data_IF_480788554235
#
_entry.id   IF_480788554235
#
_cell.length_a   1.000
_cell.length_b   1.000
_cell.length_c   1.000
_cell.angle_alpha   90.00
_cell.angle_beta   90.00
_cell.angle_gamma   90.00
#
_symmetry.space_group_name_H-M   'P 1'
#
loop_
_entity.id
_entity.type
_entity.pdbx_description
1 polymer ?
#
# COMPACT_ATOMS: atom_id res chain seq x y z
N UNK A 1 18.96 -4.86 -35.74
CA UNK A 1 19.70 -4.26 -34.41
C UNK A 1 19.00 -3.93 -33.44
N UNK A 2 18.57 -5.34 -32.77
CA UNK A 2 17.58 -6.19 -31.10
C UNK A 2 16.87 -5.28 -31.11
N UNK A 3 15.76 -5.12 -31.47
CA UNK A 3 14.32 -4.79 -30.85
C UNK A 3 13.99 -6.21 -30.27
N UNK A 4 14.47 -6.72 -29.29
CA UNK A 4 14.36 -7.78 -27.97
C UNK A 4 12.71 -7.53 -27.74
N UNK A 5 12.23 -8.67 -28.21
CA UNK A 5 10.65 -8.99 -27.31
C UNK A 5 10.43 -8.07 -26.11
N UNK A 6 10.28 -7.03 -25.38
CA UNK A 6 9.50 -6.95 -24.35
C UNK A 6 8.22 -7.70 -24.38
N UNK A 7 8.91 -8.90 -23.23
CA UNK A 7 7.84 -9.51 -22.73
C UNK A 7 6.59 -9.04 -22.26
N UNK A 8 5.52 -9.06 -22.67
CA UNK A 8 4.64 -8.72 -22.11
C UNK A 8 3.82 -8.43 -20.83
N UNK A 9 4.10 -7.20 -20.23
CA UNK A 9 3.31 -7.28 -18.67
C UNK A 9 2.26 -7.78 -18.03
N UNK A 10 1.63 -8.19 -19.18
CA UNK A 10 0.27 -9.08 -18.58
C UNK A 10 -0.19 -10.21 -20.03
N UNK A 11 -0.86 -10.76 -19.53
CA UNK A 11 -1.95 -12.45 -20.23
C UNK A 11 -2.34 -11.88 -21.57
N UNK A 12 -1.39 -12.23 -22.50
CA UNK A 12 -2.44 -12.19 -23.89
C UNK A 12 -4.20 -12.03 -23.57
N UNK A 13 -4.37 -13.34 -23.20
CA UNK A 13 -5.80 -14.00 -22.99
C UNK A 13 -6.42 -12.95 -22.34
N UNK A 14 -6.26 -11.56 -21.43
CA UNK A 14 -7.01 -10.38 -21.21
C UNK A 14 -6.74 -9.80 -22.47
N UNK A 15 -5.85 -9.02 -23.18
CA UNK A 15 -5.95 -8.16 -24.00
C UNK A 15 -7.13 -8.80 -25.49
N UNK A 16 -6.58 -9.94 -25.63
CA UNK A 16 -7.67 -10.98 -26.51
C UNK A 16 -9.07 -10.89 -26.10
N UNK A 17 -9.34 -11.40 -25.14
CA UNK A 17 -10.66 -11.31 -24.65
C UNK A 17 -11.52 -10.36 -24.46
N UNK A 18 -11.04 -8.89 -23.62
CA UNK A 18 -11.62 -7.75 -23.59
C UNK A 18 -11.91 -7.24 -25.05
N UNK A 19 -10.94 -7.35 -25.92
CA UNK A 19 -11.04 -6.79 -27.34
C UNK A 19 -12.16 -7.79 -28.14
N UNK A 20 -12.31 -8.86 -27.78
CA UNK A 20 -13.18 -9.76 -28.85
C UNK A 20 -14.55 -9.41 -28.11
N UNK A 21 -14.91 -8.99 -26.36
CA UNK A 21 -16.51 -8.48 -26.26
C UNK A 21 -16.48 -7.14 -26.23
N UNK A 22 -15.38 -6.29 -26.43
CA UNK A 22 -15.90 -5.08 -27.29
C UNK A 22 -16.23 -5.30 -28.67
N UNK A 23 -15.56 -5.78 -29.04
CA UNK A 23 -16.06 -5.49 -30.57
C UNK A 23 -17.31 -6.61 -30.61
N UNK A 24 -17.56 -7.40 -29.65
CA UNK A 24 -19.11 -7.76 -30.21
C UNK A 24 -20.31 -6.84 -29.36
N UNK A 25 -20.29 -6.38 -28.44
CA UNK A 25 -20.89 -5.20 -28.08
C UNK A 25 -20.74 -3.82 -28.92
N UNK A 26 -19.93 -3.75 -29.64
CA UNK A 26 -20.01 -2.44 -30.95
C UNK A 26 -20.54 -2.96 -31.73
N UNK A 27 -20.92 -4.33 -32.07
CA UNK A 27 -21.58 -4.64 -33.28
C UNK A 27 -22.99 -4.49 -32.66
N UNK A 28 -23.54 -5.06 -31.82
CA UNK A 28 -25.07 -5.40 -31.00
C UNK A 28 -25.07 -3.90 -30.74
N UNK A 29 -24.49 -2.77 -30.63
CA UNK A 29 -24.93 -1.39 -30.56
C UNK A 29 -25.09 -0.97 -31.53
N UNK A 30 -24.55 -0.86 -33.05
CA UNK A 30 -24.86 -1.11 -33.88
C UNK A 30 -26.46 -1.15 -34.68
N UNK A 31 -26.72 -2.63 -34.16
CA UNK A 31 -28.32 -3.20 -34.77
C UNK A 31 -29.21 -2.44 -34.34
N UNK A 32 -29.18 -1.70 -33.35
CA UNK A 32 -30.41 -0.57 -32.96
C UNK A 32 -30.88 -1.62 -32.08
N UNK A 33 -31.14 -2.92 -31.80
CA UNK A 33 -31.80 -3.41 -30.82
C UNK A 33 -31.21 -3.94 -29.72
N UNK A 34 -31.97 -2.87 -28.58
CA UNK A 34 -31.97 -2.52 -27.24
C UNK A 34 -32.03 -4.23 -26.96
N UNK A 35 -32.82 -4.29 -26.46
CA UNK A 35 -33.81 -5.51 -25.71
C UNK A 35 -33.11 -7.04 -26.45
N UNK A 36 -33.14 -6.83 -28.18
CA UNK A 36 -33.22 -8.33 -28.23
C UNK A 36 -31.97 -8.95 -28.59
N UNK A 37 -30.88 -7.78 -28.83
CA UNK A 37 -29.56 -8.24 -29.35
C UNK A 37 -28.50 -7.44 -28.14
N UNK A 38 -28.22 -5.86 -27.00
CA UNK A 38 -27.44 -5.58 -26.54
C UNK A 38 -27.89 -5.88 -24.67
N UNK A 39 -29.00 -6.31 -24.33
CA UNK A 39 -28.82 -6.51 -23.60
C UNK A 39 -28.38 -8.10 -23.21
N UNK A 40 -28.82 -9.26 -23.64
CA UNK A 40 -28.60 -10.50 -23.56
C UNK A 40 -26.74 -10.69 -24.24
N UNK A 41 -26.14 -9.68 -25.02
CA UNK A 41 -25.02 -10.28 -25.24
C UNK A 41 -24.10 -9.60 -24.10
N UNK A 42 -24.60 -8.28 -23.28
CA UNK A 42 -24.25 -7.91 -22.30
C UNK A 42 -24.35 -8.73 -21.29
N UNK A 43 -25.36 -8.99 -20.62
CA UNK A 43 -25.70 -10.47 -19.55
C UNK A 43 -24.39 -11.50 -20.25
N UNK A 44 -24.38 -11.84 -21.54
CA UNK A 44 -23.40 -12.77 -21.42
C UNK A 44 -21.96 -12.88 -21.18
N UNK A 45 -21.80 -11.45 -21.68
CA UNK A 45 -20.31 -10.74 -21.58
C UNK A 45 -19.94 -10.74 -20.04
N UNK A 46 -20.65 -10.69 -19.22
CA UNK A 46 -21.06 -10.41 -17.81
C UNK A 46 -20.32 -11.57 -17.63
N UNK A 47 -21.20 -12.99 -18.02
CA UNK A 47 -20.82 -14.11 -17.69
C UNK A 47 -19.79 -15.09 -17.68
N UNK A 48 -19.07 -14.35 -19.50
CA UNK A 48 -17.91 -14.50 -19.52
C UNK A 48 -16.64 -14.14 -18.76
N UNK A 49 -16.75 -12.65 -18.69
CA UNK A 49 -15.91 -12.59 -17.39
C UNK A 49 -16.00 -13.22 -16.02
N UNK A 50 -17.03 -13.26 -15.50
CA UNK A 50 -16.95 -13.71 -14.05
C UNK A 50 -16.48 -15.58 -14.21
N UNK A 51 -17.28 -15.69 -14.89
CA UNK A 51 -16.89 -17.43 -15.01
C UNK A 51 -15.50 -18.17 -16.00
N UNK A 52 -15.25 -17.11 -16.96
CA UNK A 52 -14.04 -17.78 -17.68
C UNK A 52 -12.88 -16.66 -17.45
N UNK A 53 -13.22 -15.51 -17.88
CA UNK A 53 -11.64 -14.51 -17.59
C UNK A 53 -11.09 -14.62 -16.40
N UNK A 54 -11.92 -14.24 -15.31
CA UNK A 54 -11.33 -13.75 -13.69
C UNK A 54 -11.26 -15.08 -13.55
N UNK A 55 -11.79 -16.42 -13.08
CA UNK A 55 -11.19 -17.77 -13.04
C UNK A 55 -9.86 -18.33 -13.43
N UNK A 56 -9.80 -18.11 -15.17
CA UNK A 56 -8.23 -18.38 -15.32
C UNK A 56 -7.01 -17.07 -14.73
N UNK A 57 -7.33 -16.28 -14.51
CA UNK A 57 -6.54 -15.18 -13.84
C UNK A 57 -6.03 -16.06 -12.93
N UNK A 58 -7.18 -16.14 -11.55
CA UNK A 58 -6.81 -16.81 -10.33
C UNK A 58 -6.43 -17.94 -10.39
N UNK A 59 -6.36 -18.62 -11.24
CA UNK A 59 -5.33 -20.43 -11.84
C UNK A 59 -4.16 -19.72 -12.51
N UNK A 60 -3.85 -18.56 -12.69
CA UNK A 60 -2.44 -18.15 -13.04
C UNK A 60 -1.73 -17.79 -12.12
N UNK A 61 -2.45 -17.04 -11.10
CA UNK A 61 -1.90 -16.52 -10.15
C UNK A 61 -1.32 -17.89 -9.29
N UNK A 62 -2.14 -18.40 -9.10
CA UNK A 62 -1.94 -19.97 -8.51
C UNK A 62 -0.92 -20.89 -8.20
N UNK A 63 -1.14 -21.16 -9.90
CA UNK A 63 -0.16 -21.63 -10.72
C UNK A 63 1.65 -21.21 -10.73
N UNK A 64 1.65 -19.95 -10.54
CA UNK A 64 2.89 -19.03 -10.72
C UNK A 64 3.34 -19.52 -9.20
N UNK A 65 2.91 -19.81 -8.30
CA UNK A 65 3.38 -19.93 -6.75
C UNK A 65 3.56 -19.51 -6.16
N UNK A 66 4.97 -19.50 -5.34
CA UNK A 66 5.18 -18.10 -4.29
C UNK A 66 5.64 -16.55 -5.10
N UNK A 67 4.85 -15.76 -4.04
CA UNK A 67 5.21 -14.33 -4.29
C UNK A 67 6.05 -13.89 -3.54
N UNK A 68 7.36 -13.87 -4.98
CA UNK A 68 8.52 -13.28 -5.21
C UNK A 68 8.89 -12.45 -6.55
N UNK A 69 9.61 -11.25 -6.03
CA UNK A 69 9.84 -9.95 -7.03
C UNK A 69 10.80 -10.74 -8.15
N UNK A 70 11.52 -12.13 -7.92
CA UNK A 70 12.63 -12.61 -8.89
C UNK A 70 11.20 -13.53 -9.99
N UNK A 71 9.86 -13.47 -9.47
CA UNK A 71 8.88 -14.93 -9.79
C UNK A 71 7.66 -13.95 -11.20
N UNK A 72 8.85 -14.06 -12.44
CA UNK A 72 8.01 -13.24 -13.77
C UNK A 72 6.33 -13.88 -13.97
N UNK A 73 6.12 -15.12 -13.85
CA UNK A 73 5.03 -15.70 -14.30
C UNK A 73 3.88 -15.26 -12.80
N UNK A 74 4.39 -14.98 -12.35
CA UNK A 74 3.16 -14.42 -10.73
C UNK A 74 3.11 -12.69 -11.22
N UNK A 75 4.78 -11.95 -11.43
CA UNK A 75 4.18 -10.77 -11.85
C UNK A 75 3.44 -10.51 -13.04
N UNK A 76 3.54 -11.05 -14.06
CA UNK A 76 2.48 -10.96 -15.07
C UNK A 76 1.08 -11.45 -14.64
N UNK A 77 0.57 -12.54 -13.66
CA UNK A 77 -0.57 -12.87 -13.40
C UNK A 77 -0.94 -11.38 -12.79
N UNK A 78 -0.82 -10.78 -11.82
CA UNK A 78 -0.92 -9.95 -10.61
C UNK A 78 -1.31 -8.32 -11.94
N UNK A 79 -0.48 -8.27 -12.90
CA UNK A 79 -0.30 -7.49 -13.76
C UNK A 79 -1.43 -7.63 -14.63
N UNK A 80 -2.31 -8.78 -14.81
CA UNK A 80 -2.95 -9.44 -15.56
C UNK A 80 -4.40 -8.88 -14.84
N UNK A 81 -4.12 -9.35 -13.61
CA UNK A 81 -5.68 -8.72 -12.67
C UNK A 81 -6.13 -7.32 -12.82
N UNK A 82 -5.35 -6.93 -12.25
CA UNK A 82 -5.32 -5.51 -12.69
C UNK A 82 -5.56 -4.44 -13.85
N UNK A 83 -4.73 -5.75 -15.01
CA UNK A 83 -5.21 -5.02 -16.25
C UNK A 83 -6.70 -5.60 -16.40
N UNK A 84 -7.34 -6.76 -16.50
CA UNK A 84 -8.81 -6.98 -16.04
C UNK A 84 -9.84 -6.67 -15.20
N UNK A 85 -9.23 -5.89 -14.48
CA UNK A 85 -10.23 -4.93 -13.65
C UNK A 85 -10.31 -3.68 -14.31
N UNK A 86 -9.18 -3.13 -14.85
CA UNK A 86 -9.17 -1.61 -15.84
C UNK A 86 -10.02 -1.44 -17.14
N UNK A 87 -10.04 -3.01 -17.79
CA UNK A 87 -10.30 -3.35 -18.87
C UNK A 87 -12.26 -3.34 -18.41
N UNK A 88 -12.43 -4.13 -17.48
CA UNK A 88 -13.54 -4.31 -17.11
C UNK A 88 -14.63 -2.74 -16.44
N UNK A 89 -13.87 -2.29 -16.05
CA UNK A 89 -14.42 -0.55 -15.49
C UNK A 89 -14.30 0.31 -16.68
N UNK A 90 -13.75 -0.06 -18.10
CA UNK A 90 -13.63 0.76 -19.05
C UNK A 90 -14.97 0.06 -20.24
N UNK A 91 -15.21 -1.10 -20.07
CA UNK A 91 -16.20 -1.75 -20.56
C UNK A 91 -17.58 -1.28 -19.94
N UNK A 92 -17.20 -1.00 -18.88
CA UNK A 92 -18.86 -0.76 -18.04
C UNK A 92 -18.87 0.96 -18.37
N UNK A 93 -17.94 1.86 -18.63
CA UNK A 93 -18.31 3.43 -18.87
C UNK A 93 -18.79 3.08 -20.69
N UNK A 94 -18.01 2.24 -21.44
CA UNK A 94 -18.16 2.12 -22.85
C UNK A 94 -19.99 1.60 -23.01
N UNK A 95 -20.23 1.10 -21.92
CA UNK A 95 -21.79 0.59 -21.99
C UNK A 95 -22.77 1.55 -21.66
N UNK A 96 -22.34 2.12 -20.50
CA UNK A 96 -23.02 3.65 -20.16
C UNK A 96 -23.01 4.54 -21.37
N UNK A 97 -22.28 4.80 -21.73
CA UNK A 97 -22.03 6.08 -22.63
C UNK A 97 -23.33 5.25 -24.16
N UNK A 98 -23.24 4.01 -24.36
CA UNK A 98 -23.89 3.59 -25.34
C UNK A 98 -25.10 3.68 -25.08
N UNK A 99 -25.89 3.32 -23.86
CA UNK A 99 -27.02 3.30 -23.63
C UNK A 99 -27.48 5.67 -23.46
N UNK A 100 -26.80 5.45 -22.73
CA UNK A 100 -27.06 7.22 -22.85
C UNK A 100 -27.04 8.11 -24.31
N UNK A 101 -26.44 7.53 -25.45
CA UNK A 101 -25.77 8.07 -26.29
C UNK A 101 -26.83 7.45 -27.79
N UNK A 102 -27.83 6.49 -27.68
CA UNK A 102 -27.82 5.78 -28.75
C UNK A 102 -29.00 5.15 -28.24
N UNK A 103 -29.17 4.93 -26.66
CA UNK A 103 -31.11 4.32 -26.20
C UNK A 103 -31.35 4.61 -25.45
N UNK A 104 -31.80 6.11 -25.81
CA UNK A 104 -32.48 7.20 -24.93
C UNK A 104 -33.98 6.35 -24.37
N UNK A 105 -33.97 6.36 -23.18
CA UNK A 105 -35.21 6.33 -22.17
C UNK A 105 -34.92 4.83 -21.74
N UNK A 106 -33.97 3.90 -21.99
CA UNK A 106 -33.73 2.36 -22.01
C UNK A 106 -32.39 2.07 -20.99
N UNK A 107 -32.03 3.44 -20.69
CA UNK A 107 -30.96 3.28 -19.54
C UNK A 107 -30.89 2.44 -18.75
N UNK A 108 -31.99 2.25 -17.69
CA UNK A 108 -32.44 0.97 -16.90
C UNK A 108 -31.84 -0.26 -17.06
N UNK A 109 -32.25 -0.50 -18.34
CA UNK A 109 -31.65 -1.48 -19.01
C UNK A 109 -30.43 -2.20 -19.06
N UNK A 110 -29.79 -1.49 -19.05
CA UNK A 110 -28.00 -1.91 -18.26
C UNK A 110 -27.99 -1.79 -16.96
N UNK A 111 -28.88 -1.26 -15.70
CA UNK A 111 -28.15 -0.88 -14.67
C UNK A 111 -28.14 -2.55 -13.81
N UNK A 112 -28.47 -3.76 -14.06
CA UNK A 112 -28.37 -4.76 -13.26
C UNK A 112 -26.94 -5.20 -14.19
N UNK A 113 -26.15 -5.28 -15.38
CA UNK A 113 -25.02 -5.72 -15.79
C UNK A 113 -24.30 -4.47 -15.48
N UNK A 114 -24.39 -3.53 -15.65
CA UNK A 114 -23.14 -2.42 -14.98
C UNK A 114 -22.98 -2.19 -13.43
N UNK A 115 -23.79 -2.81 -12.95
CA UNK A 115 -23.86 -3.29 -11.08
C UNK A 115 -22.77 -4.12 -10.79
N UNK A 116 -23.34 -5.50 -12.34
CA UNK A 116 -22.44 -6.56 -11.93
C UNK A 116 -20.82 -6.42 -12.35
N UNK A 117 -20.83 -5.64 -13.78
CA UNK A 117 -19.63 -5.57 -14.37
C UNK A 117 -18.75 -4.82 -13.02
N UNK A 118 -19.40 -3.39 -12.30
CA UNK A 118 -18.61 -3.11 -10.94
C UNK A 118 -18.30 -3.68 -10.21
N UNK A 119 -18.76 -4.65 -9.61
CA UNK A 119 -18.63 -5.60 -8.26
C UNK A 119 -17.63 -7.00 -8.95
N UNK A 120 -17.29 -7.38 -10.66
CA UNK A 120 -16.62 -8.01 -10.87
C UNK A 120 -15.47 -7.17 -10.60
N UNK A 121 -15.07 -5.93 -11.33
CA UNK A 121 -14.12 -4.77 -11.10
C UNK A 121 -13.53 -4.81 -9.48
N UNK A 122 -14.53 -5.03 -8.54
CA UNK A 122 -14.33 -4.42 -7.31
C UNK A 122 -13.47 -5.80 -6.89
N UNK A 123 -13.72 -7.15 -7.27
CA UNK A 123 -13.06 -8.43 -7.03
C UNK A 123 -11.81 -8.69 -7.48
N UNK A 124 -11.71 -8.38 -9.19
CA UNK A 124 -10.63 -8.31 -9.64
C UNK A 124 -9.26 -7.36 -9.13
N UNK A 125 -9.49 -6.09 -8.49
CA UNK A 125 -8.91 -5.47 -7.58
C UNK A 125 -8.60 -5.73 -6.63
N UNK A 126 -9.32 -6.55 -5.65
CA UNK A 126 -9.58 -7.15 -4.07
C UNK A 126 -8.56 -8.23 -4.90
N UNK A 127 -8.27 -9.33 -5.36
CA UNK A 127 -7.34 -10.14 -5.33
C UNK A 127 -6.18 -9.38 -6.14
N UNK A 128 -5.82 -8.72 -7.21
CA UNK A 128 -4.55 -7.65 -7.34
C UNK A 128 -3.96 -7.61 -6.45
N UNK A 129 -4.88 -6.87 -5.05
CA UNK A 129 -4.89 -6.06 -3.46
C UNK A 129 -3.80 -6.93 -3.04
N UNK A 130 -4.45 -8.57 -2.45
CA UNK A 130 -3.76 -9.58 -2.16
C UNK A 130 -2.73 -9.97 -2.29
N UNK A 131 -2.67 -10.36 -3.82
CA UNK A 131 -1.25 -10.72 -3.94
C UNK A 131 -0.20 -9.99 -3.84
N UNK A 132 -0.71 -8.60 -4.38
CA UNK A 132 0.62 -7.48 -3.81
C UNK A 132 1.07 -7.43 -2.53
N UNK A 133 0.19 -7.85 -1.67
CA UNK A 133 0.43 -8.00 0.16
C UNK A 133 1.46 -9.07 0.24
N UNK A 134 1.31 -10.05 -0.72
CA UNK A 134 1.60 -11.61 -0.32
C UNK A 134 3.31 -11.20 -0.90
N UNK A 135 3.07 -10.23 -1.86
CA UNK A 135 4.64 -9.86 -2.78
C UNK A 135 5.61 -9.00 -1.45
N UNK A 136 4.56 -7.71 -1.08
CA UNK A 136 5.00 -6.83 -0.10
C UNK A 136 5.44 -7.89 1.17
N UNK A 137 5.03 -8.66 1.80
CA UNK A 137 5.51 -9.27 2.67
C UNK A 137 6.54 -10.30 2.56
N UNK A 138 6.70 -10.71 1.18
CA UNK A 138 8.12 -11.75 1.16
C UNK A 138 9.09 -10.80 0.71
N UNK A 139 9.19 -9.43 0.70
CA UNK A 139 10.35 -8.27 0.73
C UNK A 139 11.06 -7.86 1.81
N UNK A 140 9.36 -8.29 3.04
CA UNK A 140 10.04 -7.46 4.47
C UNK A 140 10.84 -8.28 5.17
N UNK A 141 10.48 -9.29 5.35
CA UNK A 141 11.98 -10.25 5.68
C UNK A 141 13.38 -10.42 5.16
N UNK A 142 13.20 -10.41 3.91
CA UNK A 142 14.52 -9.72 3.13
C UNK A 142 14.72 -8.69 3.44
N UNK A 143 14.66 -7.52 3.45
CA UNK A 143 14.97 -6.24 3.97
C UNK A 143 15.06 -6.35 5.53
N UNK A 144 14.43 -6.41 6.50
CA UNK A 144 14.32 -6.75 7.76
C UNK A 144 16.27 -7.79 8.20
N UNK A 145 15.79 -8.90 7.36
CA UNK A 145 17.19 -9.65 8.23
C UNK A 145 18.18 -9.19 7.56
N UNK A 146 18.60 -8.12 6.92
CA UNK A 146 19.36 -7.22 6.49
C UNK A 146 19.64 -5.76 6.99
N UNK A 147 18.08 -5.69 7.63
CA UNK A 147 18.58 -4.45 9.43
C UNK A 147 19.16 -5.56 10.36
N UNK A 148 20.68 -5.20 10.48
CA UNK A 148 21.06 -4.97 11.63
C UNK A 148 20.21 -4.49 12.62
N UNK A 149 18.89 -4.57 13.09
CA UNK A 149 18.44 -3.22 13.48
C UNK A 149 18.66 -3.70 15.47
N UNK A 150 18.75 -4.62 15.61
CA UNK A 150 18.94 -4.98 17.29
C UNK A 150 20.92 -4.01 17.66
N UNK A 151 21.76 -3.91 16.82
CA UNK A 151 23.16 -3.28 17.29
C UNK A 151 22.92 -1.87 17.34
N UNK A 152 21.87 -1.17 16.77
CA UNK A 152 21.95 0.50 16.77
C UNK A 152 21.00 0.91 18.16
N UNK A 153 22.45 1.53 18.40
CA UNK A 153 21.75 1.97 20.07
C UNK A 153 21.42 3.47 19.70
N UNK A 154 20.02 4.05 20.58
CA UNK A 154 19.63 5.40 20.13
C UNK A 154 20.02 6.31 21.48
N UNK A 155 21.24 5.61 22.28
CA UNK A 155 21.75 6.38 23.49
C UNK A 155 23.02 6.96 22.77
N UNK A 156 22.83 7.36 22.53
CA UNK A 156 24.36 8.03 21.70
C UNK A 156 25.73 9.31 22.35
N UNK A 157 26.53 8.34 23.26
CA UNK A 157 27.36 9.01 23.98
C UNK A 157 28.16 10.03 23.46
N UNK A 158 28.63 9.74 21.93
CA UNK A 158 29.53 10.55 21.32
C UNK A 158 28.72 10.77 19.69
N UNK A 159 29.70 12.70 19.08
CA UNK A 159 28.86 12.75 17.76
C UNK A 159 29.01 11.26 16.65
N UNK A 160 30.26 10.68 17.47
CA UNK A 160 30.78 9.59 16.25
C UNK A 160 29.74 8.60 16.27
N UNK A 161 28.68 8.12 17.35
CA UNK A 161 27.57 6.69 17.45
C UNK A 161 26.78 7.49 16.50
N UNK A 162 26.26 8.95 16.61
CA UNK A 162 25.16 9.44 15.43
C UNK A 162 25.72 8.91 14.31
N UNK A 163 26.85 9.59 13.49
CA UNK A 163 26.99 9.05 12.49
C UNK A 163 27.49 7.65 11.89
N UNK A 164 27.40 6.54 12.54
CA UNK A 164 27.91 4.99 12.60
C UNK A 164 26.10 4.90 12.25
N UNK A 165 25.43 5.46 13.14
CA UNK A 165 23.87 4.93 13.38
C UNK A 165 23.54 5.22 12.12
N UNK A 166 23.74 7.12 11.35
CA UNK A 166 23.41 6.59 9.84
C UNK A 166 23.17 6.58 8.78
N UNK A 167 24.55 5.75 8.79
CA UNK A 167 25.55 4.86 8.03
C UNK A 167 24.82 3.69 7.81
N UNK A 168 24.60 2.95 9.28
CA UNK A 168 23.79 1.74 9.15
C UNK A 168 22.45 2.12 8.93
N UNK A 169 21.92 3.17 9.32
CA UNK A 169 20.32 3.12 8.71
C UNK A 169 20.12 3.19 6.89
N UNK A 170 21.33 3.94 6.14
CA UNK A 170 20.97 4.18 5.13
C UNK A 170 22.04 2.53 4.27
N UNK A 171 22.37 2.19 4.70
CA UNK A 171 23.51 0.95 4.16
C UNK A 171 22.59 -0.41 4.76
N UNK A 172 21.67 -0.43 5.55
CA UNK A 172 21.13 -1.82 6.33
C UNK A 172 19.73 -1.79 6.26
N UNK A 173 19.04 -0.67 5.75
CA UNK A 173 17.44 -0.26 5.11
C UNK A 173 17.82 0.04 3.95
N UNK A 174 17.83 1.61 3.45
CA UNK A 174 17.62 2.45 2.55
C UNK A 174 18.18 1.82 1.10
N UNK A 175 19.24 1.12 0.85
CA UNK A 175 19.77 0.57 -0.08
C UNK A 175 19.47 -0.12 -0.05
N UNK A 176 19.29 -1.68 0.60
CA UNK A 176 18.64 -2.91 0.37
C UNK A 176 17.29 -2.71 -0.07
N UNK A 177 16.44 -1.48 0.44
CA UNK A 177 14.83 -1.23 -0.01
C UNK A 177 15.28 -0.71 -0.93
N UNK A 178 15.59 -0.41 -2.06
CA UNK A 178 15.85 0.37 -3.24
C UNK A 178 16.00 -0.53 -4.08
N UNK A 179 17.31 -1.28 -3.89
CA UNK A 179 17.29 -2.54 -4.45
C UNK A 179 16.70 -3.20 -4.95
N UNK A 180 15.68 -3.97 -3.94
CA UNK A 180 14.48 -4.29 -4.13
C UNK A 180 13.49 -4.22 -4.72
N UNK A 181 13.45 -2.88 -4.93
CA UNK A 181 12.17 -2.25 -5.79
C UNK A 181 12.50 -2.22 -6.71
N UNK A 182 13.93 -1.28 -7.12
CA UNK A 182 14.20 -1.07 -8.60
C UNK A 182 13.50 -1.67 -9.61
N UNK A 183 14.31 -3.67 -9.64
CA UNK A 183 13.48 -4.10 -10.64
C UNK A 183 12.41 -4.70 -10.86
N UNK A 184 11.55 -4.16 -10.21
CA UNK A 184 9.85 -3.76 -9.94
C UNK A 184 9.21 -3.15 -10.76
N UNK A 185 10.05 -1.56 -10.43
CA UNK A 185 9.67 -0.69 -11.39
C UNK A 185 9.42 -1.02 -12.83
N UNK A 186 9.86 -1.75 -14.01
CA UNK A 186 10.05 -2.04 -14.90
C UNK A 186 9.22 -3.58 -15.39
N UNK A 187 8.77 -3.98 -14.30
CA UNK A 187 7.66 -5.16 -14.30
C UNK A 187 6.52 -5.20 -14.00
N UNK A 188 6.06 -4.43 -13.27
CA UNK A 188 5.08 -3.87 -12.69
C UNK A 188 4.06 -3.04 -13.44
N UNK A 189 2.99 -3.12 -13.54
CA UNK A 189 2.02 -2.00 -13.89
C UNK A 189 2.25 -0.63 -13.25
N UNK A 190 2.58 0.55 -13.63
CA UNK A 190 2.41 1.72 -11.98
C UNK A 190 1.43 1.48 -11.19
N UNK A 191 0.35 1.40 -11.44
CA UNK A 191 -0.21 1.33 -10.62
C UNK A 191 -0.20 0.40 -9.51
N UNK A 192 0.08 -1.24 -9.67
CA UNK A 192 0.75 -2.32 -9.12
C UNK A 192 1.72 -1.57 -8.10
N UNK A 193 2.48 -0.90 -8.76
CA UNK A 193 3.40 -0.65 -8.23
C UNK A 193 3.78 0.38 -7.34
N UNK A 194 2.78 1.31 -7.25
CA UNK A 194 2.50 2.49 -6.40
C UNK A 194 1.82 1.46 -5.20
N UNK A 195 1.19 0.87 -5.42
CA UNK A 195 0.08 -0.06 -4.75
C UNK A 195 0.93 -0.96 -3.69
N UNK A 196 1.96 -1.81 -4.14
CA UNK A 196 3.07 -2.22 -3.56
C UNK A 196 3.97 -1.17 -2.74
N UNK A 197 4.50 -0.16 -3.06
CA UNK A 197 5.33 1.03 -2.35
C UNK A 197 4.44 1.31 -1.40
N UNK A 198 3.31 1.38 -1.56
CA UNK A 198 2.01 1.66 0.26
C UNK A 198 2.27 0.62 1.05
N UNK A 199 1.91 -0.29 0.65
CA UNK A 199 1.53 -1.99 1.04
C UNK A 199 3.31 -2.25 1.86
N UNK A 200 4.61 -1.94 1.73
CA UNK A 200 5.99 -1.80 2.32
C UNK A 200 5.58 -1.09 3.16
N UNK A 201 5.47 0.47 2.85
CA UNK A 201 5.51 1.49 3.30
C UNK A 201 5.23 1.12 4.96
N UNK A 202 3.62 0.83 4.68
CA UNK A 202 2.81 0.03 6.28
C UNK A 202 3.48 -1.01 7.03
N UNK A 203 4.10 -1.61 6.30
CA UNK A 203 4.46 -3.22 6.96
C UNK A 203 5.97 -2.98 7.64
N UNK A 204 6.95 -1.67 6.89
CA UNK A 204 8.25 -1.47 7.76
C UNK A 204 7.44 -0.52 8.80
N UNK A 205 6.43 0.57 8.89
CA UNK A 205 6.02 0.94 9.85
C UNK A 205 5.82 0.00 10.89
N UNK A 206 5.19 -0.57 10.65
CA UNK A 206 4.58 -1.63 11.88
C UNK A 206 5.71 -2.65 12.11
N UNK A 207 6.74 -2.61 11.95
CA UNK A 207 7.81 -3.60 12.21
C UNK A 207 9.08 -2.17 12.99
N UNK A 208 9.41 -1.03 12.05
CA UNK A 208 9.41 -0.19 12.99
C UNK A 208 9.06 -0.08 13.91
N UNK A 209 8.13 0.91 14.28
CA UNK A 209 7.26 0.82 15.41
C UNK A 209 7.32 -0.10 16.78
N UNK A 210 7.28 -1.31 16.44
CA UNK A 210 7.52 -2.80 17.22
C UNK A 210 8.82 -2.82 17.65
N UNK A 211 9.80 -2.56 16.86
CA UNK A 211 11.39 -2.17 17.27
C UNK A 211 11.63 -0.97 18.19
N UNK A 212 11.11 0.00 17.74
CA UNK A 212 11.56 1.09 18.42
C UNK A 212 11.02 1.41 19.86
N UNK A 213 9.90 0.75 20.34
CA UNK A 213 9.23 0.24 21.46
C UNK A 213 9.75 -0.58 22.62
N UNK A 214 10.79 -1.42 21.99
CA UNK A 214 12.32 -2.10 22.79
C UNK A 214 13.12 -1.50 22.98
N UNK A 215 13.65 0.19 22.56
CA UNK A 215 14.68 0.60 22.41
C UNK A 215 14.80 1.36 23.19
N UNK A 216 15.87 2.31 23.83
CA UNK A 216 16.15 3.32 24.93
C UNK A 216 16.63 4.72 24.03
N UNK A 217 16.15 5.72 24.12
CA UNK A 217 16.54 6.65 23.58
C UNK A 217 17.36 7.99 24.46
N UNK A 218 17.94 8.72 24.47
CA UNK A 218 18.30 10.15 24.67
C UNK A 218 17.50 11.29 23.56
N UNK A 219 17.87 12.45 24.14
CA UNK A 219 17.30 13.22 22.91
C UNK A 219 18.15 13.48 22.04
N UNK A 220 19.16 12.84 21.90
CA UNK A 220 20.06 13.26 20.32
C UNK A 220 19.46 11.50 19.66
N UNK A 221 19.32 10.73 19.98
CA UNK A 221 19.03 9.78 19.50
C UNK A 221 17.33 9.73 19.46
N UNK A 222 16.55 10.49 20.16
CA UNK A 222 15.11 10.77 19.65
C UNK A 222 15.01 11.35 17.92
N UNK A 223 15.83 12.72 18.44
CA UNK A 223 16.10 13.86 17.16
C UNK A 223 16.66 12.45 15.49
N UNK A 224 17.50 11.86 15.67
CA UNK A 224 18.08 10.72 15.33
C UNK A 224 16.59 9.62 14.38
N UNK A 225 15.89 9.80 15.18
CA UNK A 225 14.49 8.61 15.14
C UNK A 225 14.06 9.38 14.19
N UNK A 226 13.62 10.63 14.15
CA UNK A 226 12.92 11.49 13.82
C UNK A 226 13.15 11.68 12.34
N UNK A 227 14.60 11.84 11.92
CA UNK A 227 15.59 12.08 10.83
C UNK A 227 15.34 10.57 9.64
N UNK A 228 15.52 9.79 10.11
CA UNK A 228 15.37 8.26 10.00
C UNK A 228 14.46 7.97 9.43
N UNK A 229 12.94 8.37 10.41
CA UNK A 229 11.90 8.06 9.77
C UNK A 229 11.50 9.06 8.68
N UNK A 230 12.00 9.97 8.57
CA UNK A 230 11.72 11.39 7.51
C UNK A 230 12.37 10.91 6.32
N UNK A 231 13.33 10.43 6.35
CA UNK A 231 14.67 9.76 5.17
C UNK A 231 13.37 8.78 4.59
N UNK A 232 13.42 7.71 5.10
CA UNK A 232 12.41 6.45 4.79
C UNK A 232 11.45 7.45 4.10
N UNK A 233 10.64 7.99 5.43
CA UNK A 233 9.02 9.03 4.05
C UNK A 233 9.30 9.26 2.63
N UNK A 234 10.55 10.27 2.48
CA UNK A 234 10.66 10.30 1.34
C UNK A 234 11.12 10.06 0.27
N UNK A 235 12.10 9.06 0.85
CA UNK A 235 13.02 8.20 -0.25
C UNK A 235 11.72 6.96 -0.68
N UNK A 236 10.32 6.26 0.30
CA UNK A 236 9.81 5.62 -0.43
C UNK A 236 8.51 6.81 -1.27
N UNK A 237 8.26 7.77 -0.69
CA UNK A 237 7.51 8.59 -2.03
C UNK A 237 8.41 9.10 -3.05
N UNK A 238 9.16 9.18 -3.13
CA UNK A 238 10.16 9.43 -4.39
C UNK A 238 9.83 8.76 -5.63
N UNK A 239 9.51 7.28 -5.18
CA UNK A 239 9.04 6.36 -6.08
C UNK A 239 7.70 6.37 -6.79
N UNK A 240 6.99 7.53 -5.85
CA UNK A 240 5.29 7.22 -6.50
C UNK A 240 4.94 8.15 -7.26
N UNK A 241 4.31 8.16 -8.20
CA UNK A 241 4.05 9.02 -9.28
C UNK A 241 3.21 10.16 -8.89
N UNK A 242 1.92 9.76 -8.26
CA UNK A 242 1.41 10.86 -7.26
C UNK A 242 1.15 9.82 -5.62
N UNK A 243 0.88 11.16 -5.14
CA UNK A 243 0.63 11.36 -3.78
C UNK A 243 1.77 10.95 -2.87
N UNK A 244 2.15 10.42 -1.61
CA UNK A 244 3.35 9.91 -0.26
C UNK A 244 2.94 9.00 0.36
N UNK A 245 3.94 8.25 0.77
CA UNK A 245 3.25 7.26 2.37
C UNK A 245 3.50 8.13 3.28
N UNK A 246 3.38 9.29 3.99
CA UNK A 246 3.66 9.96 5.18
C UNK A 246 2.40 9.66 5.92
N UNK A 247 1.46 8.95 5.35
CA UNK A 247 0.08 8.44 5.88
C UNK A 247 0.49 7.41 6.97
N UNK A 248 1.35 6.34 6.24
CA UNK A 248 1.87 5.35 6.91
C UNK A 248 2.91 5.14 7.91
N UNK A 249 3.85 5.90 7.91
CA UNK A 249 4.79 6.64 8.92
C UNK A 249 4.46 7.71 10.21
N UNK A 250 3.10 8.13 9.86
CA UNK A 250 2.16 8.65 11.17
C UNK A 250 2.24 8.62 12.06
N UNK A 251 1.96 7.07 12.75
CA UNK A 251 2.43 6.87 13.91
C UNK A 251 3.75 7.09 14.49
N UNK A 252 4.58 6.16 13.79
CA UNK A 252 6.16 6.40 14.36
C UNK A 252 6.79 7.96 14.63
N UNK A 253 6.18 8.55 13.23
CA UNK A 253 6.43 10.02 13.44
C UNK A 253 5.96 10.73 14.37
N UNK A 254 4.69 10.37 15.08
CA UNK A 254 4.22 11.05 16.04
C UNK A 254 5.07 10.58 17.76
N UNK A 255 5.60 8.74 17.23
CA UNK A 255 6.63 8.73 18.32
C UNK A 255 7.77 9.26 18.71
N UNK A 256 8.27 9.37 17.41
CA UNK A 256 9.30 10.52 17.34
C UNK A 256 9.55 11.58 17.99
N UNK A 257 8.64 12.57 17.26
CA UNK A 257 8.18 13.74 17.94
C UNK A 257 7.92 13.93 19.39
N UNK A 258 7.25 12.89 20.13
CA UNK A 258 6.86 13.10 21.27
C UNK A 258 8.56 12.66 22.32
N UNK A 259 9.08 11.67 21.43
CA UNK A 259 10.59 11.42 22.54
C UNK A 259 11.76 12.65 22.24
N UNK A 260 11.17 13.55 21.08
CA UNK A 260 11.77 14.59 21.15
C UNK A 260 11.76 15.87 22.43
N UNK A 261 10.56 15.78 22.97
CA UNK A 261 10.48 16.84 23.80
C UNK A 261 11.44 16.99 25.03
N UNK A 262 11.68 18.28 25.81
CA UNK A 262 12.91 18.82 26.50
C UNK A 262 11.71 17.91 28.12
N UNK A 263 10.57 17.63 28.10
CA UNK A 263 10.17 17.21 29.46
C UNK A 263 8.53 16.66 29.48
N UNK A 264 8.00 15.70 30.59
CA UNK A 264 7.42 15.36 30.31
C UNK A 264 5.87 15.98 30.15
N UNK A 265 6.11 17.29 30.69
CA UNK A 265 5.03 18.37 30.78
C UNK A 265 5.16 19.01 29.00
N UNK A 266 5.83 19.39 29.19
CA UNK A 266 5.82 19.53 27.16
C UNK A 266 5.36 18.36 25.96
N UNK A 267 5.89 17.19 26.35
CA UNK A 267 5.05 16.11 25.78
C UNK A 267 4.04 15.42 25.98
N UNK A 268 3.21 15.94 26.81
CA UNK A 268 1.17 16.35 26.97
C UNK A 268 1.31 17.25 26.47
N UNK A 269 1.67 18.29 26.12
CA UNK A 269 1.04 19.69 26.02
C UNK A 269 1.02 19.66 24.12
N UNK A 270 2.43 18.13 23.40
CA UNK A 270 2.27 18.18 22.56
C UNK A 270 1.41 17.31 21.86
N UNK A 271 1.13 16.28 22.44
CA UNK A 271 -0.39 15.31 22.61
C UNK A 271 -1.60 16.06 22.54
N UNK A 272 -1.63 17.04 23.60
CA UNK A 272 -2.56 17.77 23.88
C UNK A 272 -2.87 19.22 22.25
N UNK A 273 -1.77 19.40 21.28
CA UNK A 273 -1.84 19.90 20.58
C UNK A 273 -2.16 19.35 19.41
N UNK A 274 -1.88 18.19 19.48
CA UNK A 274 -1.90 16.98 18.23
C UNK A 274 -3.44 16.09 17.62
N UNK A 275 -3.89 16.43 19.46
CA UNK A 275 -5.23 16.04 19.37
C UNK A 275 -6.00 17.05 18.97
N UNK A 276 -6.01 18.27 18.72
CA UNK A 276 -6.78 19.80 17.99
C UNK A 276 -7.49 19.43 16.66
N UNK A 277 -8.27 19.58 16.57
CA UNK A 277 -8.93 19.63 14.70
C UNK A 277 -7.96 20.47 13.91
N UNK A 278 -7.54 21.52 14.74
CA UNK A 278 -6.53 22.75 13.78
C UNK A 278 -5.22 22.23 13.71
N UNK A 279 -4.43 21.18 13.98
CA UNK A 279 -3.02 20.98 14.09
C UNK A 279 -2.73 20.45 12.60
N UNK A 280 -3.36 19.52 11.71
CA UNK A 280 -3.48 18.87 10.72
C UNK A 280 -3.95 16.93 11.32
N UNK A 281 -3.32 16.25 10.49
CA UNK A 281 -3.74 14.91 10.34
C UNK A 281 -3.57 15.00 12.07
N UNK A 282 -5.16 14.17 12.41
CA UNK A 282 -4.89 13.95 14.38
C UNK A 282 -4.43 12.94 14.92
N UNK A 283 -4.24 13.03 16.25
CA UNK A 283 -3.58 11.82 17.15
C UNK A 283 -4.17 10.78 16.49
N UNK A 284 -2.83 10.21 16.26
CA UNK A 284 -2.98 8.67 15.98
C UNK A 284 -2.17 7.36 16.79
N UNK A 285 -2.06 8.64 17.81
CA UNK A 285 -2.23 7.47 19.55
C UNK A 285 -2.74 7.81 20.08
N UNK A 286 -3.12 6.83 20.99
CA UNK A 286 -3.58 6.97 22.39
C UNK A 286 -2.95 7.47 23.54
N UNK A 287 -3.46 7.61 24.62
CA UNK A 287 -2.67 8.27 25.94
C UNK A 287 -1.89 7.25 26.23
N UNK A 288 -2.15 5.92 26.56
CA UNK A 288 -1.61 5.15 26.65
C UNK A 288 -0.39 4.78 25.85
N UNK A 289 -0.49 5.13 24.89
CA UNK A 289 0.25 4.53 24.03
C UNK A 289 1.59 5.60 23.97
N UNK A 290 1.18 6.87 23.98
CA UNK A 290 1.78 8.18 23.84
C UNK A 290 2.98 7.94 25.20
N UNK A 291 2.17 7.46 26.39
CA UNK A 291 2.84 7.08 27.76
C UNK A 291 3.83 6.40 27.48
N UNK A 292 3.56 5.35 26.88
CA UNK A 292 4.42 4.09 26.63
C UNK A 292 5.60 4.28 26.08
N UNK A 293 5.68 4.86 24.82
CA UNK A 293 6.75 5.34 24.23
C UNK A 293 7.46 6.48 25.07
N UNK A 294 7.18 7.59 26.13
CA UNK A 294 7.98 8.60 26.88
C UNK A 294 8.37 7.55 27.57
N UNK A 295 8.33 6.53 27.98
CA UNK A 295 8.91 5.76 28.89
C UNK A 295 10.30 5.59 28.37
N UNK A 296 10.41 5.31 26.94
CA UNK A 296 11.42 4.74 26.70
C UNK A 296 12.65 5.84 26.75
N UNK A 297 12.50 7.12 26.99
CA UNK A 297 13.56 8.04 27.39
C UNK A 297 14.16 8.21 28.38
N UNK A 298 15.46 7.87 28.66
CA UNK A 298 16.01 7.37 29.57
C UNK A 298 16.26 8.53 30.38
N UNK A 299 16.03 9.69 30.19
CA UNK A 299 15.62 10.68 31.43
C UNK A 299 14.03 11.00 32.00
N UNK A 300 13.57 10.08 31.22
CA UNK A 300 11.73 10.17 32.42
C UNK A 300 11.86 9.19 32.96
N UNK A 301 11.12 9.17 33.50
CA UNK A 301 10.79 7.78 35.01
C UNK A 301 9.11 7.98 34.87
N UNK A 302 9.19 6.41 34.68
CA UNK A 302 7.40 5.96 34.89
C UNK A 302 7.05 6.50 35.57
N UNK A 303 7.36 7.28 36.82
CA UNK A 303 6.41 7.70 37.84
C UNK A 303 5.72 9.80 37.18
N UNK A 304 7.17 9.96 36.87
CA UNK A 304 6.33 11.25 36.48
C UNK A 304 5.58 11.00 34.95
N UNK A 305 5.54 10.23 33.91
CA UNK A 305 5.08 9.82 33.26
C UNK A 305 3.33 9.21 33.36
N UNK A 306 3.75 9.00 35.11
CA UNK A 306 1.99 8.40 35.33
C UNK A 306 1.51 9.27 35.82
N UNK A 307 2.22 10.23 36.75
CA UNK A 307 1.19 11.58 36.98
C UNK A 307 1.11 12.43 36.43
N UNK A 308 1.64 12.93 34.98
CA UNK A 308 1.06 13.64 34.03
C UNK A 308 0.10 13.31 33.16
N UNK A 309 0.44 11.39 32.73
CA UNK A 309 -0.23 11.00 31.68
C UNK A 309 -1.70 9.66 32.84
N UNK A 310 -2.23 9.87 33.37
CA UNK A 310 -2.35 8.65 34.32
C UNK A 310 -3.44 7.17 33.25
N UNK A 311 -3.72 7.43 32.49
CA UNK A 311 -4.19 6.27 31.82
C UNK A 311 -3.86 4.73 31.06
N UNK A 312 -2.47 4.44 32.41
CA UNK A 312 -1.32 3.85 31.71
C UNK A 312 -2.24 2.01 32.56
N UNK A 313 -3.19 2.45 33.17
CA UNK A 313 -3.37 0.48 34.04
C UNK A 313 -4.82 -0.05 33.41
N UNK A 314 -5.30 0.46 31.86
CA UNK A 314 -6.64 -0.04 32.03
C UNK A 314 -6.93 -1.02 30.88
N UNK A 315 -5.26 -1.93 30.41
CA UNK A 315 -5.43 -2.50 29.20
C UNK A 315 -5.04 -3.99 29.13
N UNK A 316 -4.50 -4.51 30.69
CA UNK A 316 -3.97 -5.77 30.56
C UNK A 316 -4.85 -6.61 31.71
N UNK A 317 -5.91 -6.54 32.20
CA UNK A 317 -7.08 -7.54 32.76
C UNK A 317 -8.14 -7.58 31.00
N UNK A 318 -7.91 -8.94 30.31
CA UNK A 318 -8.81 -9.31 29.56
C UNK A 318 -8.67 -10.34 28.69
#
# INVERSE_FOLDING_TARGET
MAEADRESLTLSVVDDGFFVLLKAFGRAVRSGAATLAVVPLLHSMVDAIRTLIAPVLGRYVRQAGLADAANEPFLIAVNSLQCAEEYTRKLRSVVSSAFEERFNGLVGLADAAQSELDGIADDLKEDAAKELRHLGASLLPAVWLRMEFEPTSYVLAAEQAELDAKRSFESGLLRPLREALEPLKDRLRAVNFESLVHTLAAGLAEELEAAVMHKRFDEAGAILLGEHSRQLTDNLSELLVSGSVRNEFGRLNQIAFLLTAGSVQEAAALMLSTQSAAAGPGARLTRAEAARALVLRKEFTMAEVREILPELDDEDEG
#
